data_IF_364151037127
#
_entry.id   IF_364151037127
#
_cell.length_a   1.000
_cell.length_b   1.000
_cell.length_c   1.000
_cell.angle_alpha   90.00
_cell.angle_beta   90.00
_cell.angle_gamma   90.00
#
_symmetry.space_group_name_H-M   'P 1'
#
loop_
_entity.id
_entity.type
_entity.pdbx_description
1 polymer ?
#
# COMPACT_ATOMS: atom_id res chain seq x y z
N UNK A 1 24.01 8.88 -4.07
CA UNK A 1 22.82 8.94 -3.93
C UNK A 1 21.51 8.16 -3.94
N UNK A 2 21.14 7.93 -2.72
CA UNK A 2 19.86 6.61 -3.08
C UNK A 2 19.16 6.89 -3.92
N UNK A 3 18.25 5.77 -4.47
CA UNK A 3 17.36 6.47 -5.76
C UNK A 3 16.27 6.05 -4.39
N UNK A 4 15.39 7.20 -5.21
CA UNK A 4 13.67 7.31 -4.28
C UNK A 4 12.60 6.65 -4.71
N UNK A 5 11.54 6.53 -4.06
CA UNK A 5 10.13 5.84 -4.44
C UNK A 5 9.67 7.10 -5.34
N UNK A 6 8.97 6.75 -7.11
CA UNK A 6 8.35 7.23 -7.32
C UNK A 6 6.45 7.06 -7.07
N UNK A 7 5.73 7.93 -6.46
CA UNK A 7 4.12 7.64 -6.49
C UNK A 7 3.23 8.82 -7.51
N UNK A 8 2.33 7.88 -7.76
CA UNK A 8 1.61 8.63 -8.51
C UNK A 8 0.19 8.63 -8.20
N UNK A 9 -0.49 9.36 -7.73
CA UNK A 9 -2.06 9.19 -7.13
C UNK A 9 -2.85 9.36 -8.87
N UNK A 10 -3.94 8.35 -8.47
CA UNK A 10 -4.91 9.24 -9.92
C UNK A 10 -6.75 8.55 -8.84
N UNK A 11 -7.03 10.02 -8.58
CA UNK A 11 -7.60 10.17 -8.14
C UNK A 11 -9.40 9.42 -8.22
N UNK A 12 -9.58 8.65 -9.22
CA UNK A 12 -10.66 7.99 -10.02
C UNK A 12 -11.00 7.02 -9.64
N UNK A 13 -12.30 6.74 -9.85
CA UNK A 13 -13.03 5.85 -9.47
C UNK A 13 -14.54 5.88 -10.08
N UNK A 14 -14.77 4.83 -10.63
CA UNK A 14 -16.50 4.61 -11.51
C UNK A 14 -17.47 4.45 -10.61
N UNK A 15 -17.10 3.75 -9.03
CA UNK A 15 -17.95 3.96 -7.84
C UNK A 15 -17.09 3.98 -6.80
N UNK A 16 -17.54 4.91 -5.70
CA UNK A 16 -17.04 4.95 -4.56
C UNK A 16 -17.17 4.25 -3.26
N UNK A 17 -16.50 3.06 -3.00
CA UNK A 17 -16.81 1.98 -2.14
C UNK A 17 -17.20 2.14 -0.60
N UNK A 18 -18.24 1.96 -0.06
CA UNK A 18 -18.86 2.51 0.82
C UNK A 18 -18.22 2.66 2.86
N UNK A 19 -16.82 2.00 2.86
CA UNK A 19 -16.04 1.93 3.47
C UNK A 19 -14.63 2.73 2.97
N UNK A 20 -14.35 3.37 1.87
CA UNK A 20 -13.36 3.66 1.20
C UNK A 20 -13.12 5.44 1.72
N UNK A 21 -12.39 6.23 2.44
CA UNK A 21 -12.12 7.15 2.98
C UNK A 21 -11.01 8.21 2.02
N UNK A 22 -10.27 6.78 0.99
CA UNK A 22 -9.04 7.54 0.08
C UNK A 22 -9.56 8.57 -0.71
N UNK A 23 -8.94 9.45 -1.33
CA UNK A 23 -9.49 10.82 -2.04
C UNK A 23 -9.67 10.55 -3.39
N UNK A 24 -10.95 9.68 -3.91
CA UNK A 24 -11.48 9.37 -4.98
C UNK A 24 -12.61 9.87 -5.46
N UNK A 25 -13.16 9.91 -6.61
CA UNK A 25 -14.35 11.03 -7.09
C UNK A 25 -14.18 9.87 -8.52
N UNK A 26 -15.97 9.96 -9.42
CA UNK A 26 -15.62 10.29 -10.76
C UNK A 26 -15.89 11.01 -11.05
N UNK A 27 -15.15 11.09 -12.57
CA UNK A 27 -14.83 12.15 -13.38
C UNK A 27 -15.23 11.99 -15.15
N UNK A 28 -15.57 12.70 -15.61
CA UNK A 28 -15.44 12.55 -17.12
C UNK A 28 -14.11 12.73 -17.64
N UNK A 29 -14.17 12.58 -18.81
CA UNK A 29 -13.11 11.97 -19.39
C UNK A 29 -11.98 13.44 -20.08
N UNK A 30 -12.83 14.70 -20.02
CA UNK A 30 -12.26 16.19 -19.90
C UNK A 30 -11.23 16.49 -18.83
N UNK A 31 -12.27 15.97 -17.51
CA UNK A 31 -11.25 16.14 -16.37
C UNK A 31 -10.56 15.10 -16.47
N UNK A 32 -10.27 13.93 -16.52
CA UNK A 32 -9.19 12.81 -16.77
C UNK A 32 -7.86 13.26 -17.60
N UNK A 33 -8.41 13.91 -18.72
CA UNK A 33 -7.31 14.20 -19.95
C UNK A 33 -6.48 15.40 -19.37
N UNK A 34 -7.41 16.61 -18.75
CA UNK A 34 -6.42 17.70 -17.33
C UNK A 34 -5.90 17.08 -16.66
N UNK A 35 -6.00 16.04 -16.13
CA UNK A 35 -5.52 15.77 -14.69
C UNK A 35 -3.80 14.92 -15.17
N UNK A 36 -4.07 14.35 -16.10
CA UNK A 36 -3.24 13.59 -17.05
C UNK A 36 -2.09 14.34 -17.47
N UNK A 37 -2.24 15.15 -17.99
CA UNK A 37 -1.85 16.63 -18.57
C UNK A 37 -0.73 17.23 -17.65
N UNK A 38 -1.61 17.59 -16.40
CA UNK A 38 -1.10 18.03 -15.44
C UNK A 38 0.14 16.89 -14.37
N UNK A 39 -0.01 15.91 -14.53
CA UNK A 39 0.53 14.62 -13.70
C UNK A 39 2.35 14.93 -14.59
N UNK A 40 1.79 14.65 -16.12
CA UNK A 40 2.94 14.69 -17.01
C UNK A 40 3.30 16.12 -16.81
N UNK A 41 3.32 17.34 -17.01
CA UNK A 41 4.15 18.57 -16.54
C UNK A 41 4.35 18.32 -15.00
N UNK A 42 3.78 17.74 -13.91
CA UNK A 42 4.74 17.72 -12.86
C UNK A 42 5.96 16.67 -13.02
N UNK A 43 5.91 15.71 -13.54
CA UNK A 43 7.21 14.71 -14.32
C UNK A 43 7.98 15.49 -14.46
N UNK A 44 7.64 15.97 -15.52
CA UNK A 44 8.70 17.20 -16.60
C UNK A 44 9.32 18.14 -15.45
N UNK A 45 8.88 18.97 -14.84
CA UNK A 45 9.06 20.04 -13.80
C UNK A 45 9.87 19.06 -13.24
N UNK A 46 9.72 18.28 -11.78
CA UNK A 46 10.57 17.94 -10.89
C UNK A 46 12.04 17.47 -11.71
N UNK A 47 11.80 16.41 -12.88
CA UNK A 47 13.05 15.87 -13.11
C UNK A 47 13.94 16.85 -13.67
N UNK A 48 13.60 18.27 -13.82
CA UNK A 48 14.69 18.90 -14.02
C UNK A 48 15.48 20.19 -12.81
N UNK A 49 14.59 19.81 -12.05
CA UNK A 49 14.74 20.20 -10.52
C UNK A 49 15.78 19.33 -9.66
N UNK A 50 15.21 17.53 -9.44
CA UNK A 50 15.52 16.96 -8.87
C UNK A 50 16.86 16.27 -9.63
N UNK A 51 18.37 15.99 -8.68
CA UNK A 51 18.89 15.34 -9.76
C UNK A 51 19.12 13.57 -9.16
N UNK A 52 18.13 12.98 -9.04
CA UNK A 52 17.77 11.65 -8.51
C UNK A 52 17.09 10.96 -9.30
N UNK A 53 17.76 9.50 -8.95
CA UNK A 53 16.61 8.24 -10.21
C UNK A 53 15.56 7.81 -9.02
N UNK A 54 14.63 7.35 -9.45
CA UNK A 54 13.71 5.98 -9.19
C UNK A 54 13.85 4.89 -9.35
N UNK A 55 13.83 4.37 -8.66
CA UNK A 55 13.88 2.36 -8.36
C UNK A 55 12.40 1.84 -8.31
N UNK A 56 11.42 2.61 -8.05
CA UNK A 56 9.95 2.38 -8.14
C UNK A 56 9.29 3.41 -8.30
N UNK A 57 8.45 2.78 -9.26
CA UNK A 57 7.10 3.94 -9.49
C UNK A 57 5.40 2.92 -8.98
N UNK A 58 4.76 3.71 -8.49
CA UNK A 58 3.73 3.43 -7.52
C UNK A 58 2.93 4.13 -7.94
N UNK A 59 1.49 3.56 -8.90
CA UNK A 59 0.36 4.35 -9.86
C UNK A 59 -1.03 3.31 -8.91
N UNK A 60 -1.58 4.51 -7.60
CA UNK A 60 -2.52 4.17 -7.05
C UNK A 60 -3.42 5.09 -6.81
N UNK A 61 -4.14 4.94 -5.47
CA UNK A 61 -4.95 5.86 -4.88
C UNK A 61 -5.92 5.67 -4.87
N UNK A 62 -7.48 6.26 -6.10
CA UNK A 62 -8.63 5.72 -6.34
C UNK A 62 -8.50 4.47 -7.09
N UNK A 63 -8.68 4.48 -8.25
CA UNK A 63 -8.63 3.17 -9.67
C UNK A 63 -7.75 3.94 -10.48
N UNK A 64 -6.74 3.27 -10.60
CA UNK A 64 -5.62 4.02 -11.61
C UNK A 64 -6.04 3.18 -13.13
N UNK A 65 -6.54 1.72 -13.00
CA UNK A 65 -7.43 1.14 -14.17
C UNK A 65 -8.28 1.64 -14.46
N UNK A 66 -8.81 2.67 -14.26
CA UNK A 66 -10.21 3.17 -14.70
C UNK A 66 -9.66 4.47 -15.87
N UNK A 67 -8.77 4.87 -15.53
CA UNK A 67 -8.23 5.69 -17.16
C UNK A 67 -7.63 4.69 -18.07
N UNK A 68 -7.95 5.34 -19.36
CA UNK A 68 -7.72 4.77 -20.83
C UNK A 68 -6.21 4.18 -20.50
N UNK A 69 -5.98 2.76 -20.87
CA UNK A 69 -4.65 2.26 -21.42
C UNK A 69 -3.51 3.50 -21.55
N UNK A 70 -3.85 4.00 -22.92
CA UNK A 70 -3.14 4.67 -23.39
C UNK A 70 -2.60 6.16 -22.39
N UNK A 71 -3.30 6.20 -21.63
CA UNK A 71 -3.20 7.52 -20.67
C UNK A 71 -1.97 7.04 -19.33
N UNK A 72 -2.70 5.65 -18.99
CA UNK A 72 -1.45 4.88 -18.29
C UNK A 72 -0.29 4.62 -18.74
N UNK A 73 0.17 4.40 -20.18
CA UNK A 73 1.50 4.60 -20.91
C UNK A 73 2.00 5.80 -20.57
N UNK A 74 1.50 6.57 -21.43
CA UNK A 74 1.63 8.14 -21.32
C UNK A 74 2.46 8.64 -19.97
N UNK A 75 1.85 8.31 -19.07
CA UNK A 75 2.59 8.30 -17.64
C UNK A 75 3.54 7.80 -17.70
N UNK A 76 3.49 6.53 -17.46
CA UNK A 76 4.51 5.46 -17.60
C UNK A 76 6.12 5.52 -18.41
N UNK A 77 5.62 5.56 -19.57
CA UNK A 77 7.12 6.42 -20.52
C UNK A 77 7.47 7.62 -20.27
N UNK A 78 6.72 8.74 -19.49
CA UNK A 78 7.54 9.73 -19.00
C UNK A 78 8.10 9.42 -17.91
N UNK A 79 7.22 8.86 -16.84
CA UNK A 79 8.36 8.52 -15.57
C UNK A 79 9.64 7.38 -15.98
N UNK A 80 9.42 6.92 -17.00
CA UNK A 80 10.92 5.78 -17.96
C UNK A 80 11.74 6.76 -18.30
N UNK A 81 11.19 8.24 -19.07
CA UNK A 81 12.28 9.04 -20.18
C UNK A 81 12.60 10.16 -18.57
N UNK A 82 12.53 10.24 -17.57
CA UNK A 82 12.64 11.27 -16.78
C UNK A 82 13.66 10.46 -15.37
N UNK A 83 12.53 9.79 -14.67
CA UNK A 83 12.65 9.22 -13.60
C UNK A 83 13.88 7.61 -13.33
N UNK A 84 13.01 6.89 -14.09
CA UNK A 84 13.14 5.58 -13.91
C UNK A 84 14.70 5.22 -13.92
N UNK A 85 14.65 4.21 -13.04
CA UNK A 85 16.09 3.14 -13.84
C UNK A 85 15.58 2.20 -14.16
N UNK A 86 16.74 1.20 -15.49
CA UNK A 86 15.93 -0.14 -15.77
C UNK A 86 15.33 -0.90 -15.19
N UNK A 87 15.78 -1.20 -13.87
CA UNK A 87 15.14 -1.88 -13.35
C UNK A 87 14.41 -2.02 -12.45
N UNK A 88 13.79 -0.89 -12.54
CA UNK A 88 12.77 0.28 -11.51
C UNK A 88 11.46 -1.03 -11.02
N UNK A 89 11.06 -0.97 -9.94
CA UNK A 89 9.69 -1.83 -10.11
C UNK A 89 8.36 -0.81 -10.40
N UNK A 90 7.42 -0.96 -11.29
CA UNK A 90 6.78 -0.50 -12.11
C UNK A 90 5.20 -1.28 -11.13
N UNK A 91 4.77 -0.75 -10.36
CA UNK A 91 3.19 -1.18 -9.42
C UNK A 91 1.86 -0.24 -10.44
N UNK A 92 0.88 -1.18 -11.04
CA UNK A 92 -0.27 -0.53 -10.74
C UNK A 92 -1.20 -1.28 -10.59
N UNK A 93 -2.38 -0.17 -9.46
CA UNK A 93 -3.71 -0.60 -8.95
C UNK A 93 -4.67 -1.00 -9.69
N UNK A 94 -5.07 -2.26 -9.65
CA UNK A 94 -6.38 -2.52 -10.21
C UNK A 94 -7.50 -2.98 -9.83
N UNK A 95 -8.55 -1.99 -10.34
CA UNK A 95 -10.25 -3.08 -10.24
C UNK A 95 -10.41 -4.34 -11.23
N UNK A 96 -10.44 -5.60 -10.46
CA UNK A 96 -10.58 -6.76 -11.52
C UNK A 96 -11.91 -6.04 -12.13
N UNK A 97 -12.96 -5.63 -12.29
CA UNK A 97 -13.97 -5.52 -13.11
C UNK A 97 -13.73 -4.01 -13.74
N UNK A 98 -13.86 -4.85 -14.88
CA UNK A 98 -14.03 -4.33 -16.35
C UNK A 98 -12.62 -4.28 -17.41
N UNK A 99 -11.79 -4.91 -17.06
CA UNK A 99 -10.31 -4.70 -17.67
C UNK A 99 -10.38 -5.63 -18.37
N UNK A 100 -9.98 -5.24 -19.98
CA UNK A 100 -10.28 -5.14 -21.36
C UNK A 100 -9.02 -5.96 -21.72
N UNK A 101 -8.65 -6.66 -22.90
CA UNK A 101 -7.39 -7.17 -23.00
C UNK A 101 -6.19 -6.13 -23.63
N UNK A 102 -6.92 -4.86 -23.76
CA UNK A 102 -6.18 -3.61 -24.32
C UNK A 102 -5.56 -3.38 -23.62
N UNK A 103 -6.14 -3.48 -21.85
CA UNK A 103 -4.76 -2.90 -20.71
C UNK A 103 -3.93 -3.78 -20.51
N UNK A 104 -4.33 -5.47 -20.74
CA UNK A 104 -2.87 -6.09 -20.42
C UNK A 104 -2.20 -5.69 -21.53
N UNK A 105 -2.04 -5.86 -22.80
CA UNK A 105 -1.53 -5.45 -23.72
C UNK A 105 -0.97 -4.34 -23.05
N UNK A 106 -1.15 -2.96 -23.53
CA UNK A 106 -0.46 -1.88 -23.05
C UNK A 106 0.30 -1.79 -21.43
N UNK A 107 -0.17 -1.91 -20.73
CA UNK A 107 0.52 -2.03 -19.58
C UNK A 107 1.83 -3.53 -20.01
N UNK A 108 1.90 -3.91 -20.29
CA UNK A 108 2.90 -5.01 -21.25
C UNK A 108 4.14 -4.27 -21.70
N UNK A 109 3.56 -3.52 -22.85
CA UNK A 109 4.10 -2.83 -23.53
C UNK A 109 5.06 -1.66 -22.95
N UNK A 110 4.25 -0.91 -21.59
CA UNK A 110 4.60 0.25 -20.30
C UNK A 110 5.86 -0.49 -19.90
N UNK A 111 6.25 -2.02 -19.75
CA UNK A 111 6.94 -2.57 -18.98
C UNK A 111 6.26 -2.52 -17.61
N UNK A 112 5.43 -2.57 -17.45
CA UNK A 112 4.68 -2.72 -15.93
C UNK A 112 5.04 -4.28 -15.27
N UNK A 113 5.43 -4.50 -14.52
CA UNK A 113 6.06 -5.74 -13.63
C UNK A 113 5.10 -6.37 -12.88
N UNK A 114 4.83 -5.11 -12.00
CA UNK A 114 3.72 -5.35 -11.09
C UNK A 114 2.41 -4.94 -10.62
N UNK A 115 1.51 -5.86 -10.43
CA UNK A 115 0.15 -5.27 -10.17
C UNK A 115 -0.66 -5.54 -9.26
N UNK A 116 -1.55 -4.85 -8.47
CA UNK A 116 -1.91 -4.89 -7.29
C UNK A 116 -3.82 -5.02 -7.46
N UNK A 117 -4.13 -5.90 -6.94
CA UNK A 117 -5.90 -6.37 -7.59
C UNK A 117 -6.61 -6.21 -6.46
N UNK A 118 -7.50 -5.61 -6.31
CA UNK A 118 -8.50 -5.55 -5.15
C UNK A 118 -9.44 -6.90 -5.24
N UNK A 119 -9.40 -7.74 -4.56
CA UNK A 119 -10.26 -8.96 -4.15
C UNK A 119 -11.22 -8.37 -2.96
N UNK A 120 -10.08 -7.94 -2.01
CA UNK A 120 -10.97 -7.88 -0.78
C UNK A 120 -11.88 -9.05 0.43
N UNK A 121 -11.95 -9.85 -0.50
CA UNK A 121 -13.00 -10.93 -0.11
C UNK A 121 -13.56 -11.89 -1.29
N UNK A 122 -13.32 -13.33 -1.07
CA UNK A 122 -14.08 -13.83 -2.30
C UNK A 122 -15.44 -15.13 -2.05
N UNK A 123 -15.85 -14.07 -0.66
CA UNK A 123 -17.62 -14.53 -0.17
C UNK A 123 -17.90 -13.37 -0.86
N UNK A 124 -19.22 -13.98 -1.72
CA UNK A 124 -20.16 -12.83 -2.44
C UNK A 124 -21.08 -11.98 -1.32
N UNK A 125 -21.14 -12.87 -0.35
CA UNK A 125 -22.13 -11.93 0.84
C UNK A 125 -20.61 -10.63 1.32
N UNK A 126 -19.93 -11.16 2.01
CA UNK A 126 -18.70 -9.90 1.74
C UNK A 126 -18.71 -8.77 1.05
N UNK A 127 -18.45 -9.33 -0.38
CA UNK A 127 -18.58 -8.50 -1.35
C UNK A 127 -19.82 -7.84 -1.57
N UNK A 128 -20.40 -8.03 -1.35
CA UNK A 128 -21.59 -7.35 -1.75
C UNK A 128 -21.99 -6.10 -0.95
N UNK A 129 -21.56 -6.16 0.59
CA UNK A 129 -21.41 -5.58 2.02
C UNK A 129 -20.42 -4.42 1.29
N UNK A 130 -19.11 -4.92 1.12
CA UNK A 130 -18.38 -3.90 0.37
C UNK A 130 -18.33 -2.99 -0.73
N UNK A 131 -19.92 -3.28 -1.48
CA UNK A 131 -20.23 -2.66 -3.02
C UNK A 131 -18.51 -3.03 -3.83
N UNK A 132 -18.75 -4.39 -3.63
CA UNK A 132 -17.61 -5.36 -4.74
C UNK A 132 -18.61 -5.93 -5.79
N UNK A 133 -18.38 -5.38 -7.09
CA UNK A 133 -18.83 -6.46 -8.18
C UNK A 133 -18.23 -7.74 -8.51
N UNK A 134 -16.96 -7.81 -8.90
CA UNK A 134 -15.97 -8.53 -9.34
C UNK A 134 -15.86 -9.74 -8.65
N UNK A 135 -16.66 -10.74 -8.91
CA UNK A 135 -16.15 -12.49 -8.14
C UNK A 135 -14.95 -12.81 -8.41
N UNK A 136 -14.76 -14.47 -7.88
CA UNK A 136 -13.48 -14.77 -8.08
C UNK A 136 -13.28 -15.22 -9.17
N UNK A 137 -14.03 -15.56 -10.05
CA UNK A 137 -14.03 -15.62 -11.77
C UNK A 137 -13.57 -14.38 -12.50
N UNK A 138 -13.89 -13.35 -12.51
CA UNK A 138 -13.42 -12.21 -12.90
C UNK A 138 -12.17 -11.82 -11.87
N UNK A 139 -11.78 -11.86 -11.05
CA UNK A 139 -9.95 -11.67 -10.46
C UNK A 139 -9.30 -13.11 -10.97
N UNK A 140 -9.76 -14.18 -11.09
CA UNK A 140 -9.03 -15.53 -11.53
C UNK A 140 -8.37 -14.61 -13.16
N UNK A 141 -9.71 -14.99 -13.88
CA UNK A 141 -9.64 -14.27 -15.39
C UNK A 141 -8.31 -13.13 -15.34
N UNK A 142 -8.21 -11.90 -14.42
CA UNK A 142 -7.56 -10.86 -14.51
C UNK A 142 -6.29 -11.14 -14.32
N UNK A 143 -5.78 -12.39 -12.73
CA UNK A 143 -4.68 -12.80 -13.02
C UNK A 143 -4.06 -13.85 -13.62
N UNK A 144 -5.29 -14.57 -14.55
CA UNK A 144 -4.38 -15.71 -15.82
C UNK A 144 -4.32 -14.34 -16.93
N UNK A 145 -4.69 -13.62 -17.44
CA UNK A 145 -4.69 -12.30 -18.35
C UNK A 145 -3.45 -11.87 -17.88
N UNK A 146 -2.76 -11.25 -16.67
CA UNK A 146 -1.73 -10.66 -16.28
C UNK A 146 -0.79 -11.67 -16.59
N UNK A 147 -0.70 -12.98 -16.13
CA UNK A 147 0.74 -13.92 -16.00
C UNK A 147 0.52 -14.45 -17.70
N UNK A 148 -0.45 -14.56 -18.59
CA UNK A 148 -0.26 -14.33 -20.21
C UNK A 148 0.63 -13.06 -21.00
N UNK A 149 0.40 -12.04 -20.28
CA UNK A 149 1.38 -10.67 -20.76
C UNK A 149 2.63 -10.22 -19.77
N UNK A 150 3.10 -11.67 -19.07
CA UNK A 150 4.27 -11.65 -18.51
C UNK A 150 4.43 -10.93 -16.68
N UNK A 151 3.18 -10.82 -16.95
CA UNK A 151 3.24 -9.96 -15.43
C UNK A 151 3.46 -10.68 -14.25
N UNK A 152 4.10 -11.35 -13.49
CA UNK A 152 4.13 -12.44 -12.90
C UNK A 152 4.27 -12.18 -11.07
N UNK A 153 4.63 -10.78 -10.65
CA UNK A 153 4.61 -10.46 -9.37
C UNK A 153 2.84 -9.90 -9.47
N UNK A 154 1.75 -10.21 -8.82
CA UNK A 154 0.66 -9.60 -8.88
C UNK A 154 0.31 -9.76 -6.99
N UNK A 155 -0.42 -8.69 -6.61
CA UNK A 155 -0.91 -8.74 -5.43
C UNK A 155 -2.67 -8.87 -5.36
N UNK A 156 -3.01 -9.62 -4.44
CA UNK A 156 -4.41 -9.64 -4.19
C UNK A 156 -4.17 -9.05 -3.05
N UNK A 157 -5.58 -7.22 -2.62
CA UNK A 157 -5.54 -7.00 -1.29
C UNK A 157 -6.91 -7.84 -1.09
N UNK A 158 -6.80 -7.93 0.54
CA UNK A 158 -7.76 -8.61 1.19
C UNK A 158 -8.51 -7.69 2.54
N UNK A 159 -9.69 -7.96 2.62
CA UNK A 159 -9.58 -7.37 3.99
C UNK A 159 -10.35 -8.28 5.23
N UNK A 160 -9.81 -7.44 6.25
CA UNK A 160 -9.87 -8.47 7.29
C UNK A 160 -11.08 -7.32 8.27
N UNK A 161 -11.86 -8.14 9.16
CA UNK A 161 -13.47 -7.34 9.75
C UNK A 161 -14.29 -7.18 9.08
N UNK A 162 -15.05 -7.87 8.06
CA UNK A 162 -15.63 -7.43 6.94
C UNK A 162 -17.20 -7.78 8.02
N UNK A 163 -18.14 -6.99 7.77
CA UNK A 163 -19.67 -7.39 8.33
C UNK A 163 -19.85 -8.49 7.96
N UNK A 164 -20.38 -9.42 9.08
CA UNK A 164 -20.69 -10.78 8.70
C UNK A 164 -19.39 -11.97 8.50
N UNK A 165 -17.94 -11.44 8.28
CA UNK A 165 -17.06 -12.32 8.13
C UNK A 165 -16.43 -12.94 9.44
N UNK A 166 -16.63 -14.07 8.77
CA UNK A 166 -16.03 -15.52 9.93
C UNK A 166 -14.51 -15.56 9.40
N UNK A 167 -14.00 -16.89 10.57
CA UNK A 167 -12.72 -17.27 10.47
C UNK A 167 -12.87 -18.33 9.28
N UNK A 168 -14.26 -18.86 8.73
CA UNK A 168 -14.21 -20.17 7.75
C UNK A 168 -14.32 -18.95 6.34
N UNK A 169 -15.00 -18.16 6.35
CA UNK A 169 -15.29 -17.28 5.20
C UNK A 169 -14.15 -16.58 4.71
N UNK A 170 -12.95 -16.02 5.84
CA UNK A 170 -11.46 -15.71 5.69
C UNK A 170 -10.73 -16.94 5.34
N UNK A 171 -10.87 -17.79 5.76
CA UNK A 171 -9.86 -19.14 5.17
C UNK A 171 -10.49 -19.46 3.74
N UNK A 172 -11.62 -19.60 3.48
CA UNK A 172 -12.05 -19.97 2.21
C UNK A 172 -11.40 -18.30 1.21
N UNK A 173 -11.16 -17.25 1.40
CA UNK A 173 -10.74 -16.07 0.82
C UNK A 173 -9.06 -16.37 0.54
N UNK A 174 -8.46 -16.74 1.82
CA UNK A 174 -7.16 -17.23 1.20
C UNK A 174 -6.59 -18.72 0.44
N UNK A 175 -7.88 -19.53 1.13
CA UNK A 175 -7.61 -20.52 -0.06
C UNK A 175 -7.92 -20.34 -1.68
N UNK A 176 -8.60 -19.34 -2.03
CA UNK A 176 -8.70 -18.95 -3.44
C UNK A 176 -7.61 -18.06 -3.86
N UNK A 177 -7.02 -17.17 -2.70
CA UNK A 177 -5.63 -16.29 -2.77
C UNK A 177 -4.56 -17.50 -3.26
N UNK A 178 -4.25 -18.24 -2.58
CA UNK A 178 -3.20 -19.11 -2.71
C UNK A 178 -3.59 -20.35 -4.28
N UNK A 179 -4.52 -20.86 -4.47
CA UNK A 179 -5.30 -21.21 -5.57
C UNK A 179 -4.72 -20.52 -6.50
N UNK A 180 -5.36 -19.68 -6.70
CA UNK A 180 -4.67 -18.42 -7.88
C UNK A 180 -3.12 -18.17 -8.02
N UNK A 181 -2.17 -18.55 -7.26
CA UNK A 181 -0.50 -18.54 -7.44
C UNK A 181 -0.25 -17.18 -7.34
N UNK A 182 -0.68 -16.51 -6.96
CA UNK A 182 -0.14 -14.92 -6.68
C UNK A 182 0.64 -15.01 -5.74
N UNK A 183 2.19 -14.15 -5.68
CA UNK A 183 3.14 -14.04 -5.20
C UNK A 183 3.01 -13.53 -3.91
N UNK A 184 1.87 -12.63 -3.60
CA UNK A 184 1.83 -11.63 -2.08
C UNK A 184 0.20 -11.09 -2.17
N UNK A 185 -0.10 -10.52 -1.19
CA UNK A 185 -1.24 -10.85 -0.69
C UNK A 185 -0.96 -8.93 0.19
N UNK A 186 -1.88 -8.31 -0.30
CA UNK A 186 -2.06 -7.19 0.50
C UNK A 186 -3.47 -7.07 1.89
N UNK A 187 -3.20 -7.30 3.29
CA UNK A 187 -3.92 -8.06 4.05
C UNK A 187 -4.72 -7.20 5.05
N UNK A 188 -5.61 -5.86 5.00
CA UNK A 188 -5.97 -5.38 6.03
C UNK A 188 -6.88 -5.09 6.60
N UNK A 189 -6.52 -4.99 7.91
CA UNK A 189 -7.96 -4.68 9.31
C UNK A 189 -8.73 -3.74 8.65
N UNK A 190 -10.23 -3.96 8.53
CA UNK A 190 -11.24 -3.12 7.85
C UNK A 190 -11.35 -1.68 9.16
N UNK A 191 -10.62 -0.54 8.71
CA UNK A 191 -10.97 0.77 9.51
C UNK A 191 -12.38 1.41 9.24
N UNK A 192 -13.58 1.92 10.34
CA UNK A 192 -14.24 2.44 10.13
C UNK A 192 -14.18 4.22 10.04
N UNK A 193 -13.45 4.81 9.12
CA UNK A 193 -13.53 6.21 9.42
C UNK A 193 -14.86 6.94 8.79
N UNK A 194 -14.91 8.07 9.76
CA UNK A 194 -15.65 9.04 10.27
C UNK A 194 -16.52 9.25 9.11
N UNK A 195 -15.97 9.88 7.64
CA UNK A 195 -16.81 10.66 6.67
C UNK A 195 -17.08 9.52 5.89
N UNK A 196 -17.33 8.18 5.91
CA UNK A 196 -17.69 6.79 5.38
C UNK A 196 -18.94 6.72 5.64
N UNK A 197 -19.86 5.82 4.61
CA UNK A 197 -20.85 5.21 4.68
C UNK A 197 -21.05 4.53 5.60
N UNK A 198 -19.85 3.52 5.76
CA UNK A 198 -19.86 2.54 7.11
C UNK A 198 -19.80 2.89 8.57
N UNK A 199 -19.19 4.05 8.20
CA UNK A 199 -19.55 4.94 9.93
C UNK A 199 -20.91 4.86 10.13
N UNK A 200 -21.57 5.59 8.97
CA UNK A 200 -22.87 5.88 9.44
C UNK A 200 -24.10 4.68 9.58
N UNK A 201 -23.63 3.42 9.46
CA UNK A 201 -24.23 2.32 9.56
C UNK A 201 -23.42 1.50 10.47
N UNK A 202 -22.57 1.75 10.69
CA UNK A 202 -22.01 0.62 12.10
C UNK A 202 -22.69 0.05 13.10
N UNK A 203 -23.54 0.51 13.52
CA UNK A 203 -24.44 -0.09 14.78
C UNK A 203 -25.65 -0.82 13.99
N UNK A 204 -25.40 -1.04 12.25
CA UNK A 204 -26.66 -1.57 11.97
C UNK A 204 -25.98 -2.98 10.67
N UNK A 205 -24.74 -3.01 11.24
CA UNK A 205 -23.72 -3.89 10.25
C UNK A 205 -23.30 -4.86 11.24
N UNK A 206 -23.34 -6.26 11.16
CA UNK A 206 -23.30 -7.14 11.57
C UNK A 206 -21.34 -7.12 11.29
N UNK A 207 -20.47 -6.31 12.30
CA UNK A 207 -19.10 -6.58 12.31
C UNK A 207 -18.73 -7.45 13.27
N UNK A 208 -17.46 -8.48 13.40
CA UNK A 208 -16.48 -9.08 14.17
C UNK A 208 -16.86 -8.47 15.30
N UNK A 209 -16.53 -8.88 16.57
CA UNK A 209 -15.76 -8.65 17.64
C UNK A 209 -14.30 -8.22 17.26
N UNK A 210 -13.87 -7.01 17.87
CA UNK A 210 -12.48 -6.81 18.38
C UNK A 210 -11.48 -7.96 18.46
N UNK A 211 -11.80 -9.29 19.35
CA UNK A 211 -11.19 -10.43 19.58
C UNK A 211 -11.32 -11.36 18.57
N UNK A 212 -12.33 -11.06 17.72
CA UNK A 212 -13.00 -11.93 16.48
C UNK A 212 -11.96 -11.78 15.10
N UNK A 213 -11.34 -10.37 15.11
CA UNK A 213 -11.10 -9.96 14.21
C UNK A 213 -9.28 -10.03 14.77
N UNK A 214 -8.80 -10.18 15.54
CA UNK A 214 -7.59 -10.16 16.47
C UNK A 214 -7.43 -11.35 15.86
N UNK A 215 -8.25 -12.74 16.47
CA UNK A 215 -7.98 -14.33 16.35
C UNK A 215 -7.89 -14.25 14.60
N UNK A 216 -8.43 -13.87 13.66
CA UNK A 216 -8.95 -13.68 12.13
C UNK A 216 -7.30 -13.18 11.56
N UNK A 217 -6.90 -12.44 12.34
CA UNK A 217 -5.93 -12.13 11.83
C UNK A 217 -4.62 -13.23 12.09
N UNK A 218 -4.31 -12.98 13.53
CA UNK A 218 -3.31 -14.53 13.86
C UNK A 218 -3.50 -15.77 13.11
N UNK A 219 -4.55 -15.99 12.67
CA UNK A 219 -5.22 -17.78 11.96
C UNK A 219 -4.60 -17.08 10.48
N UNK A 220 -4.70 -16.07 9.90
CA UNK A 220 -4.56 -15.52 8.72
C UNK A 220 -2.41 -15.66 8.33
N UNK A 221 -1.97 -14.74 9.76
CA UNK A 221 -0.64 -15.55 9.19
C UNK A 221 0.05 -16.47 9.79
N UNK A 222 -0.39 -17.00 10.43
CA UNK A 222 -0.09 -18.63 10.10
C UNK A 222 -0.40 -18.90 9.14
N UNK A 223 -1.60 -19.30 8.94
CA UNK A 223 -2.19 -19.94 7.67
C UNK A 223 -1.19 -19.23 6.21
N UNK A 224 -1.03 -18.18 6.18
CA UNK A 224 -0.39 -17.71 5.14
C UNK A 224 1.40 -18.06 4.77
N UNK A 225 2.00 -17.86 6.00
CA UNK A 225 3.35 -18.91 6.31
C UNK A 225 3.39 -20.62 5.99
N UNK A 226 2.44 -21.47 6.63
CA UNK A 226 2.46 -22.54 5.98
C UNK A 226 2.47 -22.92 4.57
N UNK A 227 1.85 -21.72 3.91
CA UNK A 227 1.88 -21.85 2.34
C UNK A 227 3.19 -20.98 1.74
N UNK A 228 3.94 -20.46 2.14
CA UNK A 228 4.97 -19.94 2.32
C UNK A 228 5.15 -18.83 1.69
N UNK A 229 4.17 -17.79 2.23
CA UNK A 229 3.83 -16.44 1.90
C UNK A 229 4.17 -15.78 3.19
N UNK A 230 5.64 -15.19 3.29
CA UNK A 230 5.56 -14.64 4.81
C UNK A 230 5.27 -13.54 4.68
N UNK A 231 4.99 -12.81 6.38
CA UNK A 231 4.36 -11.42 6.71
C UNK A 231 5.88 -10.42 6.05
N UNK A 232 5.85 -9.79 5.58
CA UNK A 232 7.15 -8.85 5.70
C UNK A 232 6.85 -7.53 6.37
N UNK A 233 5.99 -7.14 6.57
CA UNK A 233 5.19 -5.75 7.25
C UNK A 233 3.84 -5.94 7.68
N UNK A 234 3.19 -5.53 8.72
CA UNK A 234 1.93 -5.27 9.78
C UNK A 234 0.72 -5.83 8.21
N UNK A 235 0.54 -5.25 7.30
CA UNK A 235 -0.52 -5.79 6.42
C UNK A 235 0.11 -6.26 5.24
N UNK A 236 1.46 -6.63 4.84
CA UNK A 236 1.73 -7.34 3.92
C UNK A 236 2.46 -8.55 4.05
N UNK A 237 2.13 -9.71 2.97
CA UNK A 237 2.21 -10.67 3.39
C UNK A 237 3.44 -11.21 1.26
N UNK A 238 4.51 -12.08 1.32
CA UNK A 238 4.99 -12.59 0.10
C UNK A 238 5.64 -13.78 0.39
N UNK A 239 5.67 -14.38 -0.69
CA UNK A 239 6.67 -14.99 -1.07
C UNK A 239 8.09 -14.68 -1.02
N UNK A 240 9.22 -14.87 -0.58
CA UNK A 240 10.39 -14.15 -0.34
C UNK A 240 10.75 -13.56 -1.98
N UNK A 241 11.14 -12.10 -1.89
CA UNK A 241 11.67 -11.64 -3.16
C UNK A 241 10.74 -11.24 -4.11
N UNK A 242 9.09 -10.97 -3.45
CA UNK A 242 8.26 -10.61 -3.78
C UNK A 242 7.48 -9.62 -3.03
N UNK A 243 8.34 -9.05 -2.21
CA UNK A 243 8.13 -7.92 -1.16
C UNK A 243 7.25 -6.54 -2.34
N UNK A 244 6.79 -5.75 -1.47
CA UNK A 244 6.44 -4.22 -2.47
C UNK A 244 7.72 -3.82 -1.96
N UNK A 245 8.77 -3.15 -3.39
CA UNK A 245 9.62 -2.66 -2.84
C UNK A 245 9.50 -1.01 -2.97
N UNK A 246 8.38 -0.60 -3.60
CA UNK A 246 7.84 0.97 -3.50
C UNK A 246 7.43 0.79 -1.53
N UNK A 247 6.60 0.18 -0.95
CA UNK A 247 5.86 -0.19 0.06
C UNK A 247 6.68 0.16 1.02
N UNK A 248 8.10 -1.06 1.27
CA UNK A 248 8.90 -0.39 1.71
C UNK A 248 9.99 0.48 1.93
N UNK A 249 10.08 1.59 0.85
CA UNK A 249 10.97 2.88 0.89
C UNK A 249 9.68 3.54 2.25
N UNK A 250 8.09 3.20 2.30
CA UNK A 250 8.17 3.94 3.06
C UNK A 250 8.39 3.63 4.78
N UNK A 251 8.56 2.47 4.64
CA UNK A 251 8.62 1.70 6.37
C UNK A 251 10.02 1.36 6.56
N UNK A 252 11.11 2.09 5.59
CA UNK A 252 12.22 1.99 5.63
C UNK A 252 13.09 4.01 6.21
N UNK A 253 11.67 4.44 5.52
CA UNK A 253 11.80 6.15 5.73
C UNK A 253 13.22 6.71 4.73
N UNK A 254 12.87 6.38 3.46
CA UNK A 254 13.13 6.45 2.43
C UNK A 254 12.88 6.90 1.46
N UNK A 255 13.80 8.62 0.69
CA UNK A 255 12.93 9.36 0.39
C UNK A 255 11.79 8.94 -0.93
N UNK A 256 10.89 9.77 -1.15
CA UNK A 256 9.91 9.48 -2.54
C UNK A 256 9.43 10.51 -2.49
N UNK A 257 9.12 11.04 -4.07
CA UNK A 257 8.66 12.06 -4.74
C UNK A 257 6.71 11.35 -4.81
N UNK A 258 5.73 12.04 -4.33
CA UNK A 258 4.41 11.81 -4.91
C UNK A 258 3.91 13.16 -5.55
N UNK A 259 3.26 12.88 -6.98
CA UNK A 259 2.97 13.41 -8.00
C UNK A 259 1.20 13.16 -7.90
N UNK A 260 0.23 14.21 -8.10
CA UNK A 260 -0.98 14.19 -7.79
C UNK A 260 -1.32 14.64 -6.78
N UNK A 261 -3.08 15.06 -6.56
CA UNK A 261 -3.69 15.65 -5.75
C UNK A 261 -4.08 14.62 -4.59
N UNK A 262 -3.68 14.84 -3.39
CA UNK A 262 -3.60 13.99 -2.56
C UNK A 262 -2.37 13.39 -2.00
N UNK A 263 -1.63 13.62 -2.79
CA UNK A 263 -0.23 12.94 -3.30
C UNK A 263 0.78 13.64 -1.53
N UNK A 264 1.50 12.67 -1.08
CA UNK A 264 2.62 13.08 0.09
C UNK A 264 3.56 12.68 -0.60
N UNK A 265 4.84 13.39 0.03
CA UNK A 265 6.50 13.67 -0.92
C UNK A 265 7.37 13.70 0.48
N UNK A 266 8.15 12.47 0.95
CA UNK A 266 9.46 13.07 1.67
C UNK A 266 10.44 13.10 1.05
N UNK A 267 11.04 14.09 1.09
CA UNK A 267 12.29 14.69 0.19
C UNK A 267 13.18 15.42 1.02
N UNK A 268 14.88 15.36 1.50
CA UNK A 268 15.80 16.25 1.98
C UNK A 268 14.95 16.68 3.22
N UNK A 269 14.45 15.22 4.06
CA UNK A 269 13.95 15.71 4.94
C UNK A 269 12.85 16.73 5.41
N UNK A 270 12.08 16.82 4.18
CA UNK A 270 11.14 17.40 4.12
C UNK A 270 9.60 16.80 4.01
N UNK A 271 8.45 16.67 4.36
CA UNK A 271 7.61 16.26 3.99
C UNK A 271 6.36 17.58 3.25
N UNK A 272 5.89 17.28 2.31
CA UNK A 272 5.25 17.61 1.33
C UNK A 272 3.95 16.86 0.61
N UNK A 273 3.21 18.29 0.32
CA UNK A 273 1.77 17.48 -0.15
C UNK A 273 0.72 18.50 -0.60
N UNK A 274 0.18 17.38 -1.73
CA UNK A 274 -0.84 18.27 -2.47
C UNK A 274 -2.33 17.93 -1.52
N UNK A 275 -2.96 19.09 -1.53
CA UNK A 275 -4.46 18.81 -1.05
C UNK A 275 -4.75 17.98 -2.10
N UNK A 276 -6.24 17.32 -0.93
CA UNK A 276 -7.35 16.85 -1.56
C UNK A 276 -8.05 17.32 -2.53
N UNK A 277 -7.21 18.36 -3.50
CA UNK A 277 -8.27 19.44 -4.22
C UNK A 277 -7.36 19.35 -5.68
N UNK A 278 -8.34 18.38 -6.76
CA UNK A 278 -8.05 18.21 -7.85
C UNK A 278 -7.93 19.39 -8.51
N UNK A 279 -8.53 20.76 -8.52
CA UNK A 279 -8.54 22.11 -9.25
C UNK A 279 -7.06 22.42 -8.90
N UNK A 280 -6.83 22.37 -7.40
CA UNK A 280 -5.37 22.68 -7.00
C UNK A 280 -4.42 22.54 -7.92
N UNK A 281 -3.60 21.02 -8.67
CA UNK A 281 -2.93 20.23 -8.76
C UNK A 281 -3.06 20.50 -10.40
N UNK A 282 -4.65 20.69 -10.85
CA UNK A 282 -4.55 21.03 -12.30
C UNK A 282 -3.90 22.09 -12.87
N UNK A 283 -4.39 23.43 -11.55
CA UNK A 283 -3.73 24.89 -12.09
C UNK A 283 -2.33 24.75 -11.58
N UNK A 284 -1.62 23.87 -11.54
CA UNK A 284 -0.21 24.03 -11.48
C UNK A 284 0.61 24.81 -9.79
N UNK A 285 -0.23 24.21 -8.60
CA UNK A 285 0.01 24.74 -7.54
C UNK A 285 0.85 24.20 -7.39
N UNK A 286 2.05 24.91 -6.11
CA UNK A 286 3.03 24.02 -5.29
C UNK A 286 2.25 23.09 -4.54
N UNK A 287 3.25 22.00 -4.22
CA UNK A 287 2.72 21.61 -2.67
C UNK A 287 3.04 21.59 -1.76
N UNK A 288 2.19 21.64 -0.50
CA UNK A 288 2.24 22.38 0.64
C UNK A 288 3.40 21.92 1.31
N UNK A 289 3.82 22.81 2.39
CA UNK A 289 5.12 21.71 3.48
C UNK A 289 3.99 21.27 4.49
N UNK A 290 4.40 20.11 5.08
CA UNK A 290 3.33 19.50 6.09
C UNK A 290 4.18 19.87 7.78
N UNK A 291 5.91 19.53 7.29
CA UNK A 291 6.79 19.38 8.36
C UNK A 291 8.01 18.86 7.58
N UNK A 292 9.21 18.61 8.90
CA UNK A 292 10.08 17.85 9.07
C UNK A 292 10.00 16.43 9.02
N UNK A 293 11.20 15.61 8.97
CA UNK A 293 10.46 14.16 8.39
C UNK A 293 12.26 13.62 8.28
N UNK A 294 11.79 12.32 9.14
CA UNK A 294 12.75 11.21 9.06
C UNK A 294 13.99 11.47 10.22
N UNK A 295 13.35 11.87 11.16
CA UNK A 295 13.50 11.88 12.84
C UNK A 295 13.83 10.73 13.21
N UNK A 296 14.23 10.52 14.58
CA UNK A 296 14.80 9.03 15.29
C UNK A 296 13.07 8.68 15.80
N UNK A 297 12.18 9.37 16.01
CA UNK A 297 11.06 9.16 16.55
C UNK A 297 10.47 8.29 15.28
N UNK A 298 10.25 9.34 14.03
CA UNK A 298 9.84 8.96 13.05
C UNK A 298 10.40 7.13 12.73
N UNK A 299 11.08 7.32 12.27
CA UNK A 299 12.22 6.07 11.66
C UNK A 299 11.83 5.06 12.90
N UNK A 300 11.86 4.78 13.85
CA UNK A 300 11.64 4.31 14.76
C UNK A 300 9.71 3.74 14.65
N UNK A 301 8.85 4.49 14.10
CA UNK A 301 7.52 4.18 14.55
C UNK A 301 7.38 3.60 13.26
N UNK A 302 8.63 3.89 12.22
CA UNK A 302 7.99 2.94 10.66
C UNK A 302 9.05 1.88 11.08
N UNK A 303 10.34 1.83 11.37
CA UNK A 303 10.81 0.07 11.78
C UNK A 303 10.16 -1.05 12.13
N UNK A 304 9.39 -0.27 13.13
CA UNK A 304 8.50 -1.17 14.11
C UNK A 304 7.52 -1.89 13.41
N UNK A 305 7.09 -1.69 12.39
CA UNK A 305 5.42 -2.24 11.84
C UNK A 305 6.07 -3.12 10.81
N UNK A 306 7.66 -3.57 10.68
CA UNK A 306 8.75 -4.47 9.62
C UNK A 306 8.52 -5.54 10.67
N UNK A 307 8.69 -6.77 9.63
CA UNK A 307 9.00 -7.98 10.60
C UNK A 307 10.51 -8.14 10.93
N UNK A 308 11.25 -7.11 9.92
CA UNK A 308 12.84 -7.16 10.70
C UNK A 308 13.17 -6.09 11.54
N UNK A 309 12.12 -5.44 12.12
CA UNK A 309 12.11 -4.58 13.15
C UNK A 309 13.02 -3.55 13.49
N UNK A 310 13.21 -2.68 14.23
CA UNK A 310 14.09 -1.83 14.42
C UNK A 310 15.48 -2.26 14.78
N UNK A 311 16.49 -2.28 14.03
CA UNK A 311 17.81 -3.03 14.51
C UNK A 311 18.97 -1.70 14.92
N UNK A 312 19.74 -2.43 15.69
CA UNK A 312 21.05 -1.66 16.09
C UNK A 312 21.63 -1.14 15.26
N UNK A 313 22.28 -1.97 13.98
CA UNK A 313 22.70 -1.64 12.73
C UNK A 313 22.64 -0.60 12.01
N UNK A 314 20.72 -0.84 11.41
CA UNK A 314 20.22 0.28 10.70
C UNK A 314 20.04 1.94 11.40
N UNK A 315 19.31 1.70 12.56
CA UNK A 315 19.84 2.94 13.60
C UNK A 315 20.81 3.52 13.51
N UNK A 316 21.94 3.02 13.86
CA UNK A 316 23.37 3.35 13.88
C UNK A 316 23.79 3.72 12.56
N UNK A 317 23.13 3.38 11.68
CA UNK A 317 23.74 3.72 10.20
C UNK A 317 23.15 5.24 9.67
N UNK A 318 21.67 4.98 10.44
CA UNK A 318 20.93 6.76 9.93
C UNK A 318 21.81 7.59 11.36
N UNK A 319 21.78 7.41 12.29
CA UNK A 319 21.73 8.74 13.37
C UNK A 319 23.30 8.26 14.18
N UNK A 320 24.08 7.63 14.16
CA UNK A 320 25.93 7.47 14.25
C UNK A 320 25.50 7.04 15.77
N UNK A 321 24.66 7.00 16.56
CA UNK A 321 24.27 6.21 17.65
C UNK A 321 23.85 5.47 17.79
N UNK A 322 23.87 4.77 18.80
CA UNK A 322 23.02 3.31 19.53
C UNK A 322 21.60 3.73 20.03
N UNK A 323 20.73 3.26 19.70
CA UNK A 323 19.29 3.05 20.09
C UNK A 323 19.06 3.45 21.64
N UNK A 324 18.55 4.03 21.87
CA UNK A 324 18.02 4.57 23.36
C UNK A 324 18.15 3.52 24.61
N UNK A 325 18.71 3.70 25.14
CA UNK A 325 18.48 2.45 26.48
C UNK A 325 17.13 2.49 26.88
N UNK A 326 16.31 3.87 27.05
CA UNK A 326 15.04 3.83 27.66
C UNK A 326 14.04 2.94 26.32
N UNK A 327 14.44 3.66 25.79
CA UNK A 327 13.77 2.57 24.47
C UNK A 327 13.99 1.29 24.32
N UNK A 328 14.86 0.45 24.80
CA UNK A 328 15.10 -1.14 25.11
C UNK A 328 14.35 -1.61 26.48
N UNK A 329 14.71 -0.37 27.34
CA UNK A 329 13.79 -0.36 28.78
C UNK A 329 12.27 -0.91 28.53
N UNK A 330 11.60 0.07 27.73
CA UNK A 330 10.03 0.30 27.40
C UNK A 330 9.73 -1.07 26.77
N UNK A 331 10.56 -2.00 25.62
CA UNK A 331 10.54 -2.39 25.15
C UNK A 331 10.59 -3.76 26.09
N UNK A 332 11.64 -3.92 26.53
CA UNK A 332 11.69 -5.24 27.77
C UNK A 332 10.08 -5.37 28.71
N UNK A 333 9.72 -4.43 28.94
CA UNK A 333 8.09 -4.63 29.08
C UNK A 333 7.16 -5.01 28.70
N UNK A 334 7.23 -4.93 27.14
CA UNK A 334 6.35 -5.22 26.32
C UNK A 334 6.76 -6.79 25.90
N UNK A 335 8.20 -7.16 26.32
CA UNK A 335 8.38 -8.44 25.51
C UNK A 335 8.10 -9.47 26.78
N UNK A 336 7.56 -8.83 28.16
CA UNK A 336 6.84 -9.82 28.76
C UNK A 336 5.48 -10.40 28.84
N UNK A 337 5.01 -9.68 27.86
CA UNK A 337 3.21 -9.78 27.32
C UNK A 337 3.55 -10.29 26.14
N UNK A 338 4.85 -10.93 25.49
CA UNK A 338 4.63 -11.28 24.35
C UNK A 338 4.29 -10.54 23.03
N UNK A 339 4.45 -9.59 23.54
CA UNK A 339 4.17 -8.59 22.39
C UNK A 339 5.43 -7.76 21.19
N UNK A 340 6.60 -8.01 22.05
CA UNK A 340 7.98 -7.74 20.76
C UNK A 340 9.17 -9.02 21.14
N UNK A 341 10.04 -8.86 21.06
CA UNK A 341 11.40 -9.82 21.15
C UNK A 341 12.40 -8.50 21.07
N UNK A 342 13.67 -8.83 22.04
CA UNK A 342 14.80 -7.72 22.27
C UNK A 342 15.82 -8.54 22.20
N UNK A 343 16.46 -8.51 21.02
CA UNK A 343 17.56 -9.64 20.55
C UNK A 343 18.41 -8.64 20.04
N UNK A 344 19.56 -9.10 20.18
CA UNK A 344 20.71 -8.77 19.65
C UNK A 344 20.49 -6.88 19.44
N UNK A 345 20.11 -6.35 20.75
CA UNK A 345 20.24 -4.60 20.95
C UNK A 345 19.32 -4.23 19.98
N UNK A 346 18.11 -5.12 18.95
CA UNK A 346 16.72 -4.14 18.77
C UNK A 346 15.36 -5.26 19.25
N UNK A 347 14.67 -4.02 18.50
CA UNK A 347 12.89 -4.73 18.81
C UNK A 347 12.32 -4.82 17.51
N UNK A 348 11.65 -6.33 17.92
CA UNK A 348 11.07 -6.27 16.87
C UNK A 348 9.37 -7.05 17.26
N UNK A 349 8.36 -6.68 17.07
CA UNK A 349 7.32 -6.66 17.11
C UNK A 349 6.64 -8.02 16.73
N UNK A 350 6.02 -9.00 17.87
CA UNK A 350 5.22 -10.19 17.08
C UNK A 350 4.14 -9.85 16.77
N UNK A 351 3.74 -11.28 16.22
CA UNK A 351 2.34 -10.50 15.52
C UNK A 351 1.18 -10.35 16.50
N UNK A 352 1.08 -10.88 17.49
CA UNK A 352 0.14 -10.34 18.98
C UNK A 352 0.84 -9.04 19.17
N UNK A 353 2.08 -8.37 19.10
CA UNK A 353 2.50 -6.63 19.32
C UNK A 353 1.84 -5.84 17.67
N UNK A 354 2.05 -6.65 16.67
CA UNK A 354 1.17 -6.04 15.16
C UNK A 354 -0.28 -5.42 15.25
N UNK A 355 -1.41 -6.35 16.12
CA UNK A 355 -2.13 -5.78 16.36
C UNK A 355 -2.27 -4.79 17.39
N UNK A 356 -1.40 -5.01 18.10
CA UNK A 356 -1.40 -3.31 18.96
C UNK A 356 -0.40 -2.52 18.53
N UNK A 357 -0.30 -2.47 17.49
CA UNK A 357 1.22 -1.75 17.13
C UNK A 357 1.19 -0.16 17.59
N UNK A 358 0.26 0.77 17.20
CA UNK A 358 -0.02 1.95 17.69
C UNK A 358 0.27 2.39 19.36
N UNK A 359 -0.10 1.76 20.12
CA UNK A 359 -0.55 1.87 21.51
C UNK A 359 1.09 1.12 21.95
N UNK A 360 1.65 0.22 21.54
CA UNK A 360 3.06 -0.90 21.76
C UNK A 360 4.02 0.20 21.66
N UNK A 361 4.01 0.79 20.19
CA UNK A 361 5.13 1.50 19.27
C UNK A 361 5.13 3.13 20.08
N UNK A 362 3.85 3.27 20.13
CA UNK A 362 3.64 5.26 21.01
C UNK A 362 4.82 4.77 22.86
N UNK A 363 4.70 3.83 22.96
CA UNK A 363 5.10 3.29 24.54
C UNK A 363 6.50 3.40 24.40
N UNK A 364 6.98 2.44 23.33
CA UNK A 364 8.62 1.93 23.36
C UNK A 364 9.12 3.09 23.02
N UNK A 365 9.05 4.16 22.20
CA UNK A 365 9.46 5.55 21.76
C UNK A 365 9.54 6.56 22.55
N UNK A 366 8.06 6.86 23.20
CA UNK A 366 8.05 7.78 24.27
C UNK A 366 8.93 7.40 25.74
#
# INVERSE_FOLDING_TARGET
MNNIGLYIHIPFCNSKCPYCDFYSFRADDDTKNRYVSAVLRELRNNSKQLNCKADTLYIGGGTPSVLAPDYLCQIINSAKSTFLTDDAEITVECNPFSLGDEFFEKVSECKVNRLSIGLQSANDGERRILGRRAGKSEVQSVVSRAKKAGINNISLDVMLGVPGQTKESLKSTLDFCISSGVPHLSCYILKIEENTPFFRMRDKLPFPSDDDTADMYLFMCEYLEKHGIMQYEISNFAVPGFESRHNLKYWHDEEYLGIGASAHSFLGGKRTYYPRDIEYFISGNERLTEGDGGDEEEFCMLALRLREGLTQERFYARFHHEIPQKMLESAKQYEKYGLCSCESGGIFLTRRGFLLSNSVISEIIL
#
